data_IF_043596715543
#
_entry.id   IF_043596715543
#
_cell.length_a   1.000
_cell.length_b   1.000
_cell.length_c   1.000
_cell.angle_alpha   90.00
_cell.angle_beta   90.00
_cell.angle_gamma   90.00
#
_symmetry.space_group_name_H-M   'P 1'
#
loop_
_entity.id
_entity.type
_entity.pdbx_description
1 polymer ?
#
# COMPACT_ATOMS: atom_id res chain seq x y z
N UNK A 1 26.46 3.50 -9.48
CA UNK A 1 25.56 3.30 -8.22
C UNK A 1 24.42 2.52 -9.01
N UNK A 2 23.82 1.68 -8.04
CA UNK A 2 22.43 0.71 -8.75
C UNK A 2 21.36 1.38 -7.52
N UNK A 3 20.43 2.22 -8.40
CA UNK A 3 19.44 2.72 -7.52
C UNK A 3 18.30 1.82 -6.87
N UNK A 4 18.10 1.53 -5.76
CA UNK A 4 17.54 0.50 -4.48
C UNK A 4 16.25 0.29 -5.27
N UNK A 5 15.31 0.63 -5.42
CA UNK A 5 13.99 1.23 -5.68
C UNK A 5 13.84 1.57 -7.31
N UNK A 6 12.63 1.04 -8.02
CA UNK A 6 12.51 1.96 -9.21
C UNK A 6 10.73 2.36 -8.72
N UNK A 7 10.45 3.00 -9.80
CA UNK A 7 9.41 3.62 -9.82
C UNK A 7 8.05 2.52 -9.57
N UNK A 8 6.97 2.72 -9.23
CA UNK A 8 6.26 1.58 -9.03
C UNK A 8 6.47 0.29 -7.80
N UNK A 9 7.98 0.56 -7.62
CA UNK A 9 8.13 0.09 -6.07
C UNK A 9 7.47 0.63 -4.77
N UNK A 10 7.39 -0.59 -3.96
CA UNK A 10 6.38 -0.38 -2.71
C UNK A 10 6.89 -0.39 -1.47
N UNK A 11 7.10 0.73 -0.49
CA UNK A 11 7.93 1.10 -0.04
C UNK A 11 7.37 1.34 1.67
N UNK A 12 8.11 1.31 2.81
CA UNK A 12 6.68 2.04 3.73
C UNK A 12 8.55 2.43 5.19
N UNK A 13 8.42 3.47 5.71
CA UNK A 13 9.28 4.37 6.10
C UNK A 13 10.14 2.71 6.97
N UNK A 14 11.26 2.70 7.55
CA UNK A 14 11.68 1.53 8.24
C UNK A 14 11.53 1.26 9.27
N UNK A 15 11.02 1.85 10.09
CA UNK A 15 10.48 2.26 11.40
C UNK A 15 8.88 1.59 11.67
N UNK A 16 8.60 0.78 10.30
CA UNK A 16 6.79 0.82 10.25
C UNK A 16 7.20 -0.57 11.27
N UNK A 17 6.44 -0.68 12.39
CA UNK A 17 6.05 -1.49 13.26
C UNK A 17 5.98 -3.23 13.04
N UNK A 18 5.49 -3.39 11.70
CA UNK A 18 5.34 -4.49 10.95
C UNK A 18 6.35 -5.14 10.77
N UNK A 19 7.59 -4.38 10.89
CA UNK A 19 9.25 -5.17 10.35
C UNK A 19 9.29 -6.20 11.80
N UNK A 20 9.05 -6.15 12.72
CA UNK A 20 9.36 -6.80 13.94
C UNK A 20 8.28 -7.64 14.55
N UNK A 21 6.99 -7.32 14.74
CA UNK A 21 5.99 -7.30 14.89
C UNK A 21 4.58 -7.81 13.74
N UNK A 22 3.53 -8.93 14.13
CA UNK A 22 2.21 -9.18 13.12
C UNK A 22 1.35 -8.23 13.36
N UNK A 23 1.48 -7.29 14.87
CA UNK A 23 0.36 -6.57 14.82
C UNK A 23 1.19 -5.26 15.42
N UNK A 24 0.11 -4.03 15.03
CA UNK A 24 0.51 -2.85 15.83
C UNK A 24 0.42 -2.48 17.29
N UNK A 25 1.04 -1.93 17.94
CA UNK A 25 1.02 -1.93 19.55
C UNK A 25 0.95 -0.15 19.58
N UNK A 26 -0.10 0.08 20.38
CA UNK A 26 0.02 1.55 20.60
C UNK A 26 -1.16 2.25 19.72
N UNK A 27 -0.70 3.61 19.24
CA UNK A 27 -2.16 4.11 18.71
C UNK A 27 -1.52 4.42 16.84
N UNK A 28 -3.04 3.68 16.23
CA UNK A 28 -2.09 3.49 15.00
C UNK A 28 -2.13 4.95 14.09
N UNK A 29 -2.50 6.09 14.61
CA UNK A 29 -1.99 7.18 13.70
C UNK A 29 -0.94 7.15 13.55
N UNK A 30 0.32 6.73 14.38
CA UNK A 30 1.56 7.49 14.27
C UNK A 30 1.94 6.13 13.23
N UNK A 31 1.31 5.06 13.11
CA UNK A 31 1.92 3.85 11.87
C UNK A 31 2.32 4.70 10.40
N UNK A 32 3.71 4.68 10.07
CA UNK A 32 3.47 4.73 8.36
C UNK A 32 2.71 4.45 7.78
N UNK A 33 2.47 4.72 6.45
CA UNK A 33 1.47 4.90 5.87
C UNK A 33 2.62 3.59 4.55
N UNK A 34 2.27 2.74 3.97
CA UNK A 34 2.63 1.77 2.62
C UNK A 34 2.75 2.60 1.56
N UNK A 35 3.43 2.81 1.08
CA UNK A 35 3.94 4.05 -0.03
C UNK A 35 3.72 3.42 -1.33
N UNK A 36 3.87 4.04 -2.14
CA UNK A 36 4.24 3.66 -3.66
C UNK A 36 5.77 4.50 -4.54
N UNK A 37 6.38 4.27 -4.84
CA UNK A 37 7.10 5.15 -5.40
C UNK A 37 6.69 5.75 -6.53
N UNK A 38 6.74 7.25 -6.64
CA UNK A 38 5.93 7.59 -8.04
C UNK A 38 7.13 8.39 -8.73
N UNK A 39 8.56 8.84 -8.12
CA UNK A 39 9.69 9.14 -9.04
C UNK A 39 11.14 8.58 -8.23
N UNK A 40 12.03 8.68 -8.62
CA UNK A 40 13.50 9.07 -7.74
C UNK A 40 13.80 9.96 -8.77
N UNK A 41 15.02 10.49 -7.59
CA UNK A 41 15.90 11.07 -8.22
C UNK A 41 16.79 11.06 -7.07
N UNK A 42 17.90 11.18 -8.58
CA UNK A 42 19.39 10.77 -8.19
C UNK A 42 20.09 12.19 -8.21
N UNK A 43 20.97 12.59 -6.82
CA UNK A 43 21.90 14.03 -6.47
C UNK A 43 22.64 13.78 -7.37
N UNK A 44 23.73 14.40 -7.54
CA UNK A 44 25.18 14.85 -8.20
C UNK A 44 26.19 14.84 -7.11
N UNK A 45 27.16 14.29 -7.29
CA UNK A 45 28.42 13.73 -6.24
C UNK A 45 28.77 15.45 -5.39
N UNK A 46 28.37 16.64 -6.01
CA UNK A 46 28.28 18.01 -5.50
C UNK A 46 27.70 18.07 -4.42
N UNK A 47 26.32 17.25 -3.94
CA UNK A 47 25.42 17.26 -2.79
C UNK A 47 26.29 16.72 -1.66
N UNK A 48 26.07 17.99 -0.86
CA UNK A 48 26.01 18.19 0.80
C UNK A 48 25.47 16.67 1.40
N UNK A 49 26.01 15.61 2.08
CA UNK A 49 25.77 14.42 2.32
C UNK A 49 25.86 14.64 4.09
N UNK A 50 27.01 15.21 4.05
CA UNK A 50 27.36 14.97 5.38
C UNK A 50 27.53 16.87 5.94
N UNK A 51 27.33 16.87 7.32
CA UNK A 51 27.75 17.86 7.78
C UNK A 51 29.14 17.98 8.18
N UNK A 52 29.47 19.85 8.01
CA UNK A 52 30.77 20.03 7.85
C UNK A 52 31.60 19.90 9.17
N UNK A 53 30.86 20.55 10.41
CA UNK A 53 31.30 20.38 11.67
C UNK A 53 31.61 19.29 11.92
N UNK A 54 30.34 18.41 12.72
CA UNK A 54 30.26 16.78 13.04
C UNK A 54 31.13 15.89 12.10
N UNK A 55 30.84 15.78 10.25
CA UNK A 55 30.75 15.05 9.47
C UNK A 55 30.00 14.08 9.57
N UNK A 56 28.98 14.12 10.19
CA UNK A 56 28.14 13.02 10.63
C UNK A 56 27.06 13.02 9.17
N UNK A 57 26.61 11.93 8.91
CA UNK A 57 25.20 11.86 7.84
C UNK A 57 23.92 12.62 8.06
N UNK A 58 24.02 13.54 7.08
CA UNK A 58 22.99 14.50 7.17
C UNK A 58 21.64 14.57 6.11
N UNK A 59 22.27 13.90 4.70
CA UNK A 59 21.59 13.20 3.79
C UNK A 59 21.47 12.19 2.59
N UNK A 60 20.77 11.87 1.97
CA UNK A 60 21.51 10.60 0.93
C UNK A 60 21.27 11.44 -0.38
N UNK A 61 22.07 10.81 -1.63
CA UNK A 61 22.48 11.12 -2.73
C UNK A 61 21.35 10.90 -3.46
N UNK A 62 20.12 9.53 -2.87
CA UNK A 62 18.61 9.54 -3.41
C UNK A 62 17.79 9.59 -2.67
N UNK A 63 16.65 10.33 -3.16
CA UNK A 63 15.41 10.22 -2.59
C UNK A 63 14.24 9.96 -3.56
N UNK A 64 13.26 9.67 -3.13
CA UNK A 64 11.90 9.37 -3.76
C UNK A 64 11.12 10.23 -3.39
N UNK A 65 10.06 10.68 -3.81
CA UNK A 65 8.94 11.16 -4.20
C UNK A 65 7.94 9.93 -3.88
N UNK A 66 7.29 9.37 -2.56
CA UNK A 66 6.50 8.29 -2.28
C UNK A 66 5.16 8.70 -2.09
N UNK A 67 4.04 8.09 -2.86
CA UNK A 67 2.52 8.06 -2.56
C UNK A 67 1.79 7.37 -1.94
N UNK A 68 0.81 7.55 -0.96
CA UNK A 68 -0.09 6.89 -0.41
C UNK A 68 -1.19 7.65 -0.32
N UNK A 69 -2.34 6.53 0.00
CA UNK A 69 -3.71 7.35 0.15
C UNK A 69 -4.24 7.54 1.81
N UNK A 70 -4.42 8.57 2.06
CA UNK A 70 -4.46 9.78 3.17
C UNK A 70 -6.11 8.94 3.12
N UNK A 71 -6.31 8.24 3.95
CA UNK A 71 -7.92 7.84 4.21
C UNK A 71 -8.79 8.88 5.12
N UNK A 72 -8.08 9.55 5.87
CA UNK A 72 -8.79 10.94 7.03
C UNK A 72 -9.22 11.82 6.15
N UNK A 73 -8.08 12.37 4.49
CA UNK A 73 -8.65 13.29 4.02
C UNK A 73 -9.54 12.75 2.53
N UNK A 74 -9.49 11.25 2.76
CA UNK A 74 -9.86 10.52 1.20
C UNK A 74 -8.93 11.33 0.12
N UNK A 75 -7.48 11.38 0.28
CA UNK A 75 -6.82 11.69 -1.27
C UNK A 75 -5.88 11.21 -1.04
N UNK A 76 -4.64 11.15 -1.95
CA UNK A 76 -3.63 10.77 -2.28
C UNK A 76 -2.34 12.28 -1.96
N UNK A 77 -1.37 11.79 -0.90
CA UNK A 77 -0.48 12.35 -0.31
C UNK A 77 0.67 12.39 -0.73
N UNK A 78 1.70 13.13 -1.17
CA UNK A 78 3.01 12.95 -1.78
C UNK A 78 4.08 13.06 -0.37
N UNK A 79 5.07 12.33 -0.06
CA UNK A 79 6.00 12.79 0.62
C UNK A 79 7.26 12.63 -0.60
N UNK A 80 8.44 13.64 -0.20
CA UNK A 80 9.74 13.40 -0.44
C UNK A 80 10.89 12.61 0.73
N UNK A 81 11.33 11.47 0.60
CA UNK A 81 11.98 10.62 1.61
C UNK A 81 13.43 10.21 0.97
N UNK A 82 13.68 10.30 2.12
CA UNK A 82 15.62 9.75 1.60
C UNK A 82 15.32 7.90 1.54
N UNK A 83 16.59 7.28 0.59
CA UNK A 83 16.60 6.03 0.38
C UNK A 83 16.83 5.23 1.92
N UNK A 84 17.66 5.71 2.59
CA UNK A 84 17.83 5.04 4.15
C UNK A 84 16.85 5.12 4.84
N UNK A 85 16.06 6.05 4.95
CA UNK A 85 14.40 6.32 5.41
C UNK A 85 13.98 5.01 5.03
N UNK A 86 13.68 4.21 4.36
CA UNK A 86 12.74 3.33 3.26
C UNK A 86 13.26 2.02 3.68
N UNK A 87 12.25 1.16 3.69
CA UNK A 87 12.54 -0.33 3.47
C UNK A 87 11.25 -0.81 2.76
N UNK A 88 11.41 -2.08 2.07
CA UNK A 88 11.10 -2.72 1.18
C UNK A 88 9.42 -3.37 1.78
N UNK A 89 8.19 -3.34 1.57
CA UNK A 89 7.39 -4.05 2.22
C UNK A 89 7.14 -5.67 1.94
N UNK A 90 8.54 -5.99 1.23
CA UNK A 90 8.51 -7.21 1.50
C UNK A 90 8.71 -8.16 2.83
N UNK A 91 9.21 -7.23 3.56
CA UNK A 91 9.76 -7.57 5.22
C UNK A 91 8.68 -7.55 6.09
N UNK A 92 7.61 -7.09 5.88
CA UNK A 92 6.33 -6.57 6.42
C UNK A 92 5.97 -7.93 7.26
N UNK A 93 5.54 -8.05 8.14
CA UNK A 93 4.87 -9.35 8.96
C UNK A 93 3.33 -9.42 8.70
N UNK A 94 2.54 -10.30 8.05
CA UNK A 94 1.15 -9.74 7.51
C UNK A 94 0.76 -11.40 8.10
N UNK A 95 -0.51 -11.32 8.74
CA UNK A 95 -1.22 -12.43 9.18
C UNK A 95 -3.08 -12.25 9.28
N UNK A 96 -3.61 -13.21 8.92
CA UNK A 96 -5.33 -13.26 8.99
C UNK A 96 -5.69 -14.21 9.85
N UNK A 97 -6.74 -14.05 10.07
CA UNK A 97 -7.30 -14.56 10.98
C UNK A 97 -8.85 -15.16 10.27
N UNK A 98 -8.61 -16.52 10.32
CA UNK A 98 -9.78 -17.72 9.50
C UNK A 98 -10.87 -16.93 10.01
N UNK A 99 -12.11 -18.02 9.21
CA UNK A 99 -13.42 -17.47 9.23
C UNK A 99 -13.89 -18.29 10.84
N UNK A 100 -13.05 -19.22 11.66
CA UNK A 100 -13.03 -19.77 12.91
C UNK A 100 -12.41 -18.81 13.99
N UNK A 101 -11.67 -18.19 13.57
CA UNK A 101 -10.56 -17.17 14.27
C UNK A 101 -9.69 -17.39 14.55
N UNK A 102 -8.91 -18.62 13.93
CA UNK A 102 -7.38 -18.89 13.75
C UNK A 102 -6.57 -18.27 13.17
N UNK A 103 -5.84 -17.89 13.73
CA UNK A 103 -3.93 -17.01 13.46
C UNK A 103 -3.59 -17.62 12.58
N UNK A 104 -3.00 -17.29 11.37
CA UNK A 104 -2.34 -17.76 10.24
C UNK A 104 -1.17 -16.50 9.58
N UNK A 105 -0.02 -16.68 9.66
CA UNK A 105 1.03 -15.94 9.03
C UNK A 105 0.54 -16.17 7.59
N UNK A 106 0.69 -15.40 6.66
CA UNK A 106 0.01 -15.43 5.32
C UNK A 106 1.08 -14.19 4.67
N UNK A 107 1.92 -14.17 5.01
CA UNK A 107 2.60 -12.83 5.02
C UNK A 107 3.10 -12.93 3.39
N UNK A 108 3.75 -14.62 3.02
CA UNK A 108 4.43 -14.60 1.72
C UNK A 108 3.66 -15.41 0.99
N UNK A 109 2.19 -15.29 1.09
CA UNK A 109 1.05 -15.70 0.14
C UNK A 109 0.72 -13.93 -0.52
N UNK A 110 0.48 -12.96 0.68
CA UNK A 110 0.07 -11.73 0.20
C UNK A 110 1.12 -11.06 -0.66
N UNK A 111 2.55 -11.30 -0.24
CA UNK A 111 3.12 -10.84 -1.04
C UNK A 111 3.46 -11.55 -2.80
N UNK A 112 3.47 -12.77 -2.61
CA UNK A 112 3.53 -13.37 -3.72
C UNK A 112 2.09 -12.93 -4.49
N UNK A 113 1.38 -12.94 -4.39
CA UNK A 113 0.33 -12.21 -4.71
C UNK A 113 0.18 -10.46 -5.26
N UNK A 114 0.80 -9.82 -4.50
CA UNK A 114 0.99 -8.53 -5.07
C UNK A 114 2.50 -8.46 -5.81
N UNK A 115 3.23 -9.66 -5.76
CA UNK A 115 3.90 -9.49 -6.84
C UNK A 115 3.67 -9.86 -8.19
N UNK A 116 2.54 -10.84 -8.01
CA UNK A 116 1.91 -11.09 -9.73
C UNK A 116 1.01 -9.99 -10.52
N UNK A 117 1.11 -8.74 -9.42
CA UNK A 117 -0.03 -7.61 -10.45
C UNK A 117 1.47 -7.15 -11.04
N UNK A 118 2.48 -7.18 -10.96
CA UNK A 118 3.61 -6.60 -11.70
C UNK A 118 4.01 -6.85 -12.85
N UNK A 119 3.85 -8.46 -12.86
CA UNK A 119 4.27 -9.69 -13.73
C UNK A 119 3.45 -9.37 -14.84
N UNK A 120 1.92 -9.14 -14.34
CA UNK A 120 0.94 -8.85 -15.62
C UNK A 120 0.44 -7.17 -15.42
N UNK A 121 0.96 -6.50 -15.95
CA UNK A 121 0.81 -5.19 -15.97
C UNK A 121 -0.68 -4.75 -16.27
N UNK A 122 -1.49 -3.47 -15.60
CA UNK A 122 -3.22 -2.91 -15.63
C UNK A 122 -2.67 -2.64 -17.33
N UNK A 123 -3.83 -3.28 -17.89
CA UNK A 123 -4.55 -2.72 -19.52
C UNK A 123 -5.14 -1.57 -19.00
N UNK A 124 -5.37 -0.26 -19.64
CA UNK A 124 -6.28 0.88 -19.72
C UNK A 124 -7.79 0.32 -20.12
N UNK A 125 -8.92 0.77 -19.26
CA UNK A 125 -10.33 0.59 -19.94
C UNK A 125 -11.02 1.52 -19.52
N UNK A 126 -11.57 2.55 -20.26
CA UNK A 126 -12.72 3.67 -19.78
C UNK A 126 -13.62 2.94 -18.80
N UNK A 127 -13.70 3.75 -18.03
CA UNK A 127 -14.97 2.91 -16.72
C UNK A 127 -14.62 1.72 -16.15
N UNK A 128 -13.64 1.15 -16.22
CA UNK A 128 -12.62 -0.13 -15.21
C UNK A 128 -12.45 0.18 -14.31
N UNK A 129 -12.73 -0.65 -12.97
CA UNK A 129 -12.42 -0.71 -11.79
C UNK A 129 -10.86 -1.21 -11.21
N UNK A 130 -10.18 -0.39 -10.63
CA UNK A 130 -9.30 -0.50 -10.64
C UNK A 130 -8.60 -0.09 -8.49
N UNK A 131 -7.53 -0.95 -8.62
CA UNK A 131 -6.72 -0.97 -6.87
C UNK A 131 -6.35 -0.42 -7.02
N UNK A 132 -5.35 0.69 -5.60
CA UNK A 132 -4.38 0.52 -4.95
C UNK A 132 -3.69 -0.31 -4.70
N UNK A 133 -2.75 -0.54 -5.66
CA UNK A 133 -1.85 -1.83 -4.96
C UNK A 133 -1.96 -2.22 -3.95
N UNK A 134 -1.16 -0.86 -2.70
CA UNK A 134 -1.00 -1.33 -1.08
C UNK A 134 -2.30 -1.24 -0.29
N UNK A 135 -3.52 -1.31 -1.00
CA UNK A 135 -4.69 -1.70 -0.15
C UNK A 135 -4.96 -2.85 0.49
N UNK A 136 -4.22 -3.96 -0.82
CA UNK A 136 -3.97 -5.24 -0.59
C UNK A 136 -2.83 -5.62 1.22
N UNK A 137 -2.09 -4.78 1.32
CA UNK A 137 -1.40 -4.51 2.95
C UNK A 137 -2.15 -4.05 3.71
N UNK A 138 -2.43 -2.59 3.71
CA UNK A 138 -3.20 -1.69 4.58
C UNK A 138 -4.55 -2.79 5.26
N UNK A 139 -5.35 -3.60 4.37
CA UNK A 139 -6.66 -3.81 4.92
C UNK A 139 -5.83 -5.09 5.85
N UNK A 140 -4.89 -5.68 5.86
CA UNK A 140 -4.50 -6.78 7.04
C UNK A 140 -3.88 -5.91 8.09
N UNK A 141 -3.26 -4.83 8.39
CA UNK A 141 -3.02 -4.08 9.32
C UNK A 141 -3.60 -4.33 10.42
N UNK A 142 -3.33 -5.04 11.54
CA UNK A 142 -4.18 -4.72 12.62
C UNK A 142 -3.74 -4.86 14.32
N UNK A 143 -4.46 -3.74 14.76
CA UNK A 143 -3.90 -3.56 16.23
C UNK A 143 -4.51 -4.54 17.36
N UNK A 144 -3.32 -4.89 17.91
CA UNK A 144 -3.78 -5.40 19.72
C UNK A 144 -3.63 -4.26 20.56
N UNK A 145 -4.78 -4.90 21.23
CA UNK A 145 -4.78 -4.08 22.54
C UNK A 145 -5.06 -5.06 24.03
N UNK A 146 -5.01 -4.50 25.17
CA UNK A 146 -5.25 -5.28 26.64
C UNK A 146 -6.33 -4.56 27.41
N UNK A 147 -7.72 -5.27 27.46
CA UNK A 147 -8.44 -4.42 28.61
C UNK A 147 -8.15 -5.25 29.77
N UNK A 148 -7.70 -4.15 30.57
CA UNK A 148 -7.21 -4.62 32.08
C UNK A 148 -8.56 -4.06 33.19
N UNK A 149 -9.25 -5.23 33.98
CA UNK A 149 -10.35 -4.99 34.50
C UNK A 149 -9.50 -4.85 36.25
N UNK A 150 -9.53 -3.70 36.71
CA UNK A 150 -9.16 -3.85 37.70
C UNK A 150 -10.42 -3.80 39.00
N UNK A 151 -10.46 -4.74 40.20
CA UNK A 151 -10.89 -4.66 41.30
C UNK A 151 -10.68 -4.71 42.80
N UNK A 152 -10.94 -3.02 42.78
CA UNK A 152 -10.79 -3.06 44.93
C UNK A 152 -8.66 -2.78 44.62
N UNK A 153 -7.97 -2.62 43.41
CA UNK A 153 -5.94 -2.84 43.81
C UNK A 153 -5.44 -3.57 43.14
N UNK A 154 -6.50 -4.73 43.26
CA UNK A 154 -5.89 -6.50 42.69
C UNK A 154 -6.52 -5.85 40.59
N UNK A 155 -5.07 -6.48 40.23
CA UNK A 155 -5.45 -6.95 38.51
C UNK A 155 -5.13 -8.64 38.88
N UNK A 156 -6.11 -9.32 39.09
CA UNK A 156 -6.53 -10.87 38.70
C UNK A 156 -6.13 -11.06 37.06
N UNK A 157 -4.74 -12.04 36.79
CA UNK A 157 -4.42 -12.55 35.70
C UNK A 157 -5.66 -12.60 34.38
N UNK A 158 -6.65 -13.40 34.97
CA UNK A 158 -7.68 -14.15 34.31
C UNK A 158 -8.95 -12.83 34.05
N UNK A 159 -8.19 -11.46 34.46
CA UNK A 159 -9.35 -10.39 33.87
C UNK A 159 -8.40 -8.94 32.65
N UNK A 160 -7.67 -10.29 32.17
CA UNK A 160 -7.10 -9.10 31.06
C UNK A 160 -7.62 -10.08 29.33
N UNK A 161 -8.66 -9.13 29.45
CA UNK A 161 -8.94 -9.42 27.66
C UNK A 161 -7.80 -9.02 27.14
N UNK A 162 -7.55 -9.84 25.75
CA UNK A 162 -6.85 -9.28 24.50
C UNK A 162 -8.10 -8.91 23.19
N UNK A 163 -7.62 -7.72 22.61
CA UNK A 163 -8.63 -7.37 21.53
C UNK A 163 -8.00 -7.25 20.51
N UNK A 164 -8.20 -7.83 19.72
CA UNK A 164 -7.19 -7.83 17.89
C UNK A 164 -8.25 -6.99 17.50
N UNK A 165 -8.24 -5.95 16.48
CA UNK A 165 -9.00 -5.55 15.74
C UNK A 165 -8.26 -5.07 14.50
N UNK A 166 -8.94 -5.51 13.60
CA UNK A 166 -8.24 -4.20 12.14
C UNK A 166 -8.33 -3.06 11.97
N UNK A 167 -7.26 -2.30 11.25
CA UNK A 167 -7.21 -0.93 11.95
C UNK A 167 -7.95 -0.04 10.77
N UNK A 168 -8.64 -0.86 10.01
CA UNK A 168 -9.80 -0.82 8.82
C UNK A 168 -9.81 0.85 8.82
N UNK A 169 -9.81 1.70 9.24
CA UNK A 169 -10.32 3.13 8.82
C UNK A 169 -8.91 3.51 7.27
N UNK A 170 -7.73 2.84 7.72
CA UNK A 170 -6.98 3.03 6.51
C UNK A 170 -6.74 2.37 5.20
N UNK A 171 -8.22 2.08 4.47
CA UNK A 171 -8.11 1.40 3.28
C UNK A 171 -8.65 2.51 1.61
N UNK A 172 -7.82 2.84 0.85
CA UNK A 172 -8.15 3.42 -0.19
C UNK A 172 -9.29 2.85 -0.85
N UNK A 173 -10.39 3.24 -1.54
CA UNK A 173 -11.78 3.09 -1.81
C UNK A 173 -10.88 2.18 -3.35
N UNK A 174 -12.45 1.74 -4.22
CA UNK A 174 -11.83 1.33 -5.56
C UNK A 174 -12.41 2.44 -6.03
N UNK A 175 -11.52 2.48 -7.56
CA UNK A 175 -11.04 3.97 -8.40
C UNK A 175 -12.26 3.71 -9.37
N UNK A 176 -12.80 4.30 -10.62
CA UNK A 176 -12.83 4.31 -11.91
C UNK A 176 -11.96 4.65 -13.02
N UNK A 177 -11.53 3.99 -13.86
CA UNK A 177 -10.22 4.42 -14.92
C UNK A 177 -10.97 5.21 -15.81
N UNK A 178 -11.00 6.99 -15.32
CA UNK A 178 -11.51 7.94 -16.74
C UNK A 178 -10.47 8.55 -17.52
N UNK A 179 -9.29 8.34 -17.75
CA UNK A 179 -8.22 8.56 -18.36
C UNK A 179 -6.76 8.58 -18.74
N UNK A 180 -5.68 8.54 -19.26
CA UNK A 180 -4.24 7.92 -19.74
C UNK A 180 -4.13 9.38 -20.27
N UNK A 181 -2.48 9.43 -19.78
CA UNK A 181 -1.67 10.06 -20.56
C UNK A 181 -0.27 9.83 -20.38
N UNK A 182 0.50 10.59 -21.38
CA UNK A 182 1.74 10.13 -21.16
C UNK A 182 2.25 11.64 -19.85
N UNK A 183 3.67 10.84 -19.33
CA UNK A 183 4.00 11.50 -18.16
C UNK A 183 5.26 12.44 -18.83
N UNK A 184 5.50 13.46 -18.05
CA UNK A 184 6.37 15.27 -18.52
C UNK A 184 7.87 14.26 -18.05
N UNK A 185 8.75 13.94 -19.01
CA UNK A 185 9.87 13.40 -18.99
C UNK A 185 10.90 14.52 -19.04
N UNK A 186 10.50 15.61 -18.50
CA UNK A 186 11.16 16.32 -17.92
C UNK A 186 12.25 16.58 -16.81
N UNK A 187 13.73 17.26 -17.31
CA UNK A 187 14.54 17.17 -16.80
C UNK A 187 15.37 15.74 -16.06
N UNK A 188 15.28 14.80 -17.06
CA UNK A 188 15.59 13.43 -16.91
C UNK A 188 17.32 13.34 -16.72
N UNK A 189 18.25 13.55 -17.13
CA UNK A 189 19.09 13.97 -17.03
C UNK A 189 20.12 15.10 -16.60
N UNK A 190 21.07 15.16 -15.89
CA UNK A 190 22.46 16.11 -16.07
C UNK A 190 22.90 16.12 -17.50
N UNK A 191 23.57 17.42 -17.62
CA UNK A 191 24.44 18.12 -18.82
C UNK A 191 25.45 16.97 -19.42
N UNK A 192 25.63 16.45 -18.23
CA UNK A 192 26.65 15.13 -18.91
C UNK A 192 26.43 13.61 -18.85
N UNK A 193 24.56 13.50 -19.19
CA UNK A 193 24.14 12.50 -19.44
C UNK A 193 23.77 11.55 -18.41
N UNK A 194 24.47 11.66 -17.16
CA UNK A 194 23.64 11.10 -15.93
C UNK A 194 22.53 11.19 -15.49
N UNK A 195 21.84 10.23 -15.06
CA UNK A 195 20.51 10.34 -15.30
C UNK A 195 20.11 10.78 -13.58
N UNK A 196 19.34 11.74 -13.58
CA UNK A 196 19.13 13.03 -12.39
C UNK A 196 17.27 12.47 -12.14
N UNK A 197 16.72 12.12 -12.85
CA UNK A 197 14.87 11.76 -12.24
C UNK A 197 14.86 10.57 -13.26
N UNK A 198 13.50 9.43 -12.44
CA UNK A 198 13.09 8.45 -12.85
C UNK A 198 12.00 9.06 -12.90
N UNK A 199 10.99 8.56 -13.83
CA UNK A 199 9.08 8.72 -13.86
C UNK A 199 8.65 8.03 -14.07
N UNK A 200 7.41 7.28 -13.76
CA UNK A 200 6.49 6.49 -14.92
C UNK A 200 6.30 7.04 -16.39
N UNK A 201 5.99 6.47 -17.32
CA UNK A 201 5.99 6.25 -18.78
C UNK A 201 4.33 6.99 -19.00
N UNK A 202 3.50 6.48 -18.39
CA UNK A 202 2.06 6.65 -18.02
C UNK A 202 0.92 6.90 -17.09
N UNK A 203 0.30 7.66 -17.26
CA UNK A 203 -0.17 8.62 -16.00
C UNK A 203 -2.06 8.01 -16.46
N UNK A 204 -2.56 7.11 -15.45
CA UNK A 204 -3.53 6.62 -15.14
C UNK A 204 -4.69 7.88 -14.23
N UNK A 205 -5.74 8.69 -15.26
CA UNK A 205 -6.28 9.08 -14.81
C UNK A 205 -7.36 8.54 -13.80
N UNK A 206 -7.77 8.29 -12.20
CA UNK A 206 -8.46 7.66 -11.38
C UNK A 206 -9.73 8.30 -10.63
N UNK A 207 -10.68 8.24 -10.68
CA UNK A 207 -11.81 8.97 -10.03
C UNK A 207 -12.31 7.59 -8.72
N UNK A 208 -12.65 8.63 -7.89
CA UNK A 208 -13.54 8.18 -6.44
C UNK A 208 -14.38 9.36 -5.81
N UNK A 209 -15.28 8.83 -5.03
CA UNK A 209 -16.07 9.75 -4.49
C UNK A 209 -15.33 9.94 -3.09
N UNK A 210 -15.05 11.23 -3.08
CA UNK A 210 -14.22 11.55 -1.38
C UNK A 210 -15.71 11.84 -0.26
N UNK A 211 -15.86 11.26 0.66
CA UNK A 211 -17.04 11.08 1.41
C UNK A 211 -16.33 12.75 2.51
N UNK A 212 -15.53 12.93 2.71
CA UNK A 212 -14.82 13.95 3.30
C UNK A 212 -15.53 15.85 2.82
N UNK A 213 -15.35 15.29 1.05
CA UNK A 213 -15.52 16.67 0.75
C UNK A 213 -16.98 16.96 0.07
N UNK A 214 -17.57 15.94 0.05
CA UNK A 214 -18.79 15.02 -0.38
C UNK A 214 -19.01 14.97 -1.74
N UNK A 215 -17.52 15.29 -2.77
CA UNK A 215 -17.76 15.64 -4.23
C UNK A 215 -16.86 14.40 -4.64
N UNK A 216 -17.01 13.78 -5.93
CA UNK A 216 -15.83 13.42 -7.00
C UNK A 216 -14.38 14.16 -6.59
N UNK A 217 -13.90 13.09 -6.35
CA UNK A 217 -12.02 13.06 -6.59
C UNK A 217 -11.44 12.50 -7.76
N UNK A 218 -10.45 13.11 -8.63
CA UNK A 218 -9.88 12.78 -9.84
C UNK A 218 -8.18 13.08 -9.63
N UNK A 219 -7.71 12.02 -9.78
CA UNK A 219 -6.30 12.34 -9.58
C UNK A 219 -5.00 11.32 -11.21
N UNK A 220 -3.84 12.15 -11.52
CA UNK A 220 -3.36 11.08 -12.67
C UNK A 220 -2.06 10.68 -11.15
N UNK A 221 -2.04 9.53 -11.60
CA UNK A 221 -1.20 8.68 -11.00
C UNK A 221 -0.31 7.60 -11.84
N UNK A 222 0.80 7.09 -11.88
CA UNK A 222 1.57 5.95 -12.62
C UNK A 222 0.74 4.81 -12.52
N UNK A 223 0.28 4.55 -14.19
CA UNK A 223 -0.57 3.22 -14.27
C UNK A 223 0.01 1.90 -13.15
N UNK A 224 1.58 1.80 -13.16
CA UNK A 224 1.59 1.14 -11.97
C UNK A 224 1.39 0.96 -11.04
N UNK A 225 0.76 2.19 -10.54
CA UNK A 225 0.27 1.67 -9.04
C UNK A 225 -0.99 1.27 -8.44
N UNK A 226 -1.64 0.48 -10.01
CA UNK A 226 -3.12 0.21 -9.88
C UNK A 226 -2.72 -1.62 -10.65
N UNK A 227 -4.30 -2.09 -9.89
CA UNK A 227 -4.55 -3.59 -10.84
C UNK A 227 -5.87 -3.35 -10.29
N UNK A 228 -6.26 -4.30 -11.49
CA UNK A 228 -7.55 -4.77 -11.56
C UNK A 228 -7.96 -6.27 -11.32
N UNK A 229 -6.66 -6.72 -10.89
CA UNK A 229 -6.76 -8.08 -10.00
C UNK A 229 -6.92 -8.41 -8.80
N UNK A 230 -6.77 -7.41 -7.94
CA UNK A 230 -6.51 -7.68 -6.59
C UNK A 230 -8.63 -7.99 -6.03
N UNK A 231 -8.20 -9.31 -5.70
CA UNK A 231 -9.65 -10.41 -5.29
C UNK A 231 -9.54 -10.00 -3.60
N UNK A 232 -10.80 -9.65 -2.85
CA UNK A 232 -10.99 -9.87 -1.62
C UNK A 232 -11.86 -10.94 -1.66
N UNK A 233 -12.14 -11.79 -0.98
CA UNK A 233 -12.80 -12.76 -0.74
C UNK A 233 -14.32 -12.26 -1.00
N UNK A 234 -15.12 -12.88 -2.12
CA UNK A 234 -16.29 -12.84 -2.17
C UNK A 234 -16.47 -13.56 -3.68
N UNK A 235 -16.48 -14.75 -3.21
CA UNK A 235 -16.98 -16.42 -3.91
C UNK A 235 -17.06 -17.31 -3.32
N UNK A 236 -18.70 -17.07 -2.85
CA UNK A 236 -19.59 -17.45 -2.82
C UNK A 236 -21.13 -17.00 -3.24
N UNK A 237 -22.05 -18.01 -4.17
CA UNK A 237 -23.15 -17.02 -4.86
C UNK A 237 -22.37 -16.70 -6.78
N UNK A 238 -22.75 -17.48 -8.02
CA UNK A 238 -23.31 -18.53 -8.26
C UNK A 238 -22.75 -19.22 -9.22
N UNK A 239 -22.97 -20.64 -9.11
CA UNK A 239 -22.64 -21.55 -10.20
C UNK A 239 -23.37 -22.98 -9.62
N UNK A 240 -24.49 -23.13 -9.03
CA UNK A 240 -25.37 -24.29 -8.79
C UNK A 240 -26.70 -23.84 -8.97
N UNK A 241 -27.49 -23.66 -10.28
CA UNK A 241 -28.95 -23.51 -10.69
C UNK A 241 -28.68 -23.42 -12.05
N UNK A 242 -28.29 -24.53 -13.11
CA UNK A 242 -28.79 -24.27 -14.26
C UNK A 242 -28.38 -25.99 -14.78
N UNK A 243 -29.00 -27.47 -14.00
CA UNK A 243 -29.23 -28.77 -14.93
C UNK A 243 -29.35 -29.70 -14.16
N UNK A 244 -31.03 -29.64 -14.29
CA UNK A 244 -32.11 -30.74 -13.90
C UNK A 244 -33.33 -29.87 -14.56
N UNK A 245 -32.87 -30.76 -16.01
CA UNK A 245 -34.10 -31.42 -16.54
C UNK A 245 -33.98 -32.33 -16.47
N UNK A 246 -35.24 -32.86 -15.95
CA UNK A 246 -35.92 -33.96 -15.90
C UNK A 246 -36.92 -34.12 -16.64
N UNK A 247 -37.08 -34.57 -17.90
CA UNK A 247 -37.92 -35.54 -18.14
C UNK A 247 -37.48 -36.96 -18.40
N UNK A 248 -38.60 -38.16 -17.65
CA UNK A 248 -39.48 -38.66 -18.49
C UNK A 248 -40.47 -38.71 -17.64
N UNK A 249 -42.00 -38.90 -18.10
CA UNK A 249 -42.75 -40.42 -18.08
C UNK A 249 -43.53 -40.07 -18.87
N UNK A 250 -43.71 -41.00 -19.86
CA UNK A 250 -44.79 -41.24 -20.91
C UNK A 250 -45.59 -41.85 -19.91
N UNK A 251 -46.97 -42.34 -19.92
CA UNK A 251 -47.74 -43.08 -19.48
C UNK A 251 -48.67 -42.83 -20.51
#
# INVERSE_FOLDING_TARGET
MKNKYVVGSIVTFKTHPLFNDFRIQGDSKYVPPVMMVKEVFIENNKKRTHDEESGEKISDNVKYVCVYFDDDKSQFTENTIYESFLRSYKKLKIERISDIGDLRDDTDTIIKEIQSYFQNPLVYKFGGIVRFITKKIEIYKKRSSKKITEKKGVIEKDNIKSTIQYVVNYASPDFVMCGLKKNDEKDMYYEGGKLKRQVSKNLLKVKWFNPIQKKFSEQYLPIEFFTDKMKFKLESLEDNTLSTTEEPEQS
#
